data_IF_122740659115
#
_entry.id   IF_122740659115
#
_cell.length_a   1.000
_cell.length_b   1.000
_cell.length_c   1.000
_cell.angle_alpha   90.00
_cell.angle_beta   90.00
_cell.angle_gamma   90.00
#
_symmetry.space_group_name_H-M   'P 1'
#
loop_
_entity.id
_entity.type
_entity.pdbx_description
1 polymer ?
#
# COMPACT_ATOMS: atom_id res chain seq x y z
N UNK A 1 -27.19 -12.52 -2.05
CA UNK A 1 -25.94 -11.58 -1.96
C UNK A 1 -25.99 -11.04 -0.66
N UNK A 2 -24.68 -10.61 0.27
CA UNK A 2 -24.70 -9.99 1.41
C UNK A 2 -25.57 -8.76 1.20
N UNK A 3 -26.10 -8.30 2.04
CA UNK A 3 -26.16 -6.72 2.27
C UNK A 3 -24.87 -5.47 2.46
N UNK A 4 -24.31 -5.13 1.63
CA UNK A 4 -23.37 -3.77 1.52
C UNK A 4 -24.00 -2.95 2.29
N UNK A 5 -22.83 -2.63 3.41
CA UNK A 5 -23.01 -1.80 4.27
C UNK A 5 -22.23 -0.71 3.78
N UNK A 6 -23.60 0.28 3.41
CA UNK A 6 -22.20 2.07 2.97
C UNK A 6 -22.50 2.59 4.04
N UNK A 7 -20.97 3.14 4.01
CA UNK A 7 -20.49 4.59 4.90
C UNK A 7 -20.73 5.50 4.61
N UNK A 8 -21.50 6.19 4.98
CA UNK A 8 -21.95 7.68 4.97
C UNK A 8 -21.15 8.73 5.82
N UNK A 9 -20.62 9.38 5.17
CA UNK A 9 -19.71 10.40 5.87
C UNK A 9 -20.46 11.85 5.37
N UNK A 10 -21.04 12.86 6.34
CA UNK A 10 -21.27 14.30 6.15
C UNK A 10 -20.27 15.31 6.32
N UNK A 11 -19.83 15.93 5.30
CA UNK A 11 -18.78 16.92 5.63
C UNK A 11 -19.01 18.05 5.23
N UNK A 12 -19.03 19.18 5.45
CA UNK A 12 -18.87 20.53 4.62
C UNK A 12 -17.58 20.86 4.17
N UNK A 13 -18.15 21.05 2.22
CA UNK A 13 -17.50 21.78 1.83
C UNK A 13 -17.82 23.18 1.53
N UNK A 14 -16.93 24.12 1.20
CA UNK A 14 -17.54 25.64 1.28
C UNK A 14 -18.63 26.26 1.55
N UNK A 15 -18.63 25.89 3.01
CA UNK A 15 -20.16 26.04 3.48
C UNK A 15 -21.35 25.26 3.06
N UNK A 16 -20.88 24.47 2.76
CA UNK A 16 -22.05 23.49 2.03
C UNK A 16 -22.25 21.71 2.35
N UNK A 17 -23.38 21.26 2.54
CA UNK A 17 -23.17 20.29 3.09
C UNK A 17 -22.95 19.04 1.34
N UNK A 18 -21.85 18.06 1.96
CA UNK A 18 -21.24 17.53 0.87
C UNK A 18 -21.47 15.72 1.53
N UNK A 19 -21.93 14.82 0.99
CA UNK A 19 -22.81 13.33 1.35
C UNK A 19 -21.67 13.02 0.89
N UNK A 20 -20.51 12.15 1.23
CA UNK A 20 -19.60 11.11 0.78
C UNK A 20 -20.56 9.78 1.13
N UNK A 21 -20.41 8.80 0.19
CA UNK A 21 -20.83 7.49 0.49
C UNK A 21 -19.76 6.56 -0.06
N UNK A 22 -19.25 6.14 0.84
CA UNK A 22 -18.21 5.00 0.81
C UNK A 22 -18.48 3.90 0.83
N UNK A 23 -18.74 3.37 -0.37
CA UNK A 23 -19.93 1.70 -0.87
C UNK A 23 -18.16 0.69 -0.70
N UNK A 24 -18.69 0.06 0.13
CA UNK A 24 -17.85 -0.90 0.50
C UNK A 24 -17.89 -1.94 -1.34
N UNK A 25 -16.40 -1.90 -1.32
CA UNK A 25 -16.56 -2.52 -2.91
C UNK A 25 -15.29 -3.61 -2.55
N UNK A 26 -15.17 -4.22 -3.96
CA UNK A 26 -14.64 -5.36 -4.18
C UNK A 26 -13.27 -5.30 -3.83
N UNK A 27 -12.70 -4.29 -2.17
CA UNK A 27 -11.66 -5.07 -1.76
C UNK A 27 -11.76 -5.91 -1.22
N UNK A 28 -12.89 -7.09 -0.53
CA UNK A 28 -12.41 -8.34 0.10
C UNK A 28 -11.73 -9.43 -1.00
N UNK A 29 -12.55 -8.97 -2.43
CA UNK A 29 -12.00 -10.01 -2.97
C UNK A 29 -11.17 -10.03 -3.38
N UNK A 30 -10.13 -8.65 -3.70
CA UNK A 30 -8.93 -8.24 -3.68
C UNK A 30 -7.54 -8.93 -2.57
N UNK A 31 -8.49 -8.62 -1.30
CA UNK A 31 -7.66 -9.32 -0.01
C UNK A 31 -7.62 -10.76 -0.48
N UNK A 32 -8.78 -11.52 -0.58
CA UNK A 32 -8.90 -12.97 -1.07
C UNK A 32 -7.83 -13.41 -2.67
N UNK A 33 -8.03 -12.47 -3.53
CA UNK A 33 -7.15 -12.70 -3.91
C UNK A 33 -5.25 -12.47 -4.26
N UNK A 34 -5.32 -12.56 -2.69
CA UNK A 34 -3.35 -12.29 -2.84
C UNK A 34 -2.83 -10.62 -2.79
N UNK A 35 -1.46 -11.55 -2.91
CA UNK A 35 -0.43 -9.97 -3.31
C UNK A 35 -0.55 -9.48 -4.75
N UNK A 36 -0.57 -10.51 -5.64
CA UNK A 36 -0.62 -10.54 -7.14
C UNK A 36 -2.06 -10.07 -7.63
N UNK A 37 -3.12 -10.01 -6.45
CA UNK A 37 -4.33 -9.26 -7.38
C UNK A 37 -3.96 -7.82 -7.31
N UNK A 38 -3.28 -7.05 -6.02
CA UNK A 38 -2.77 -5.76 -6.02
C UNK A 38 -2.12 -5.07 -7.03
N UNK A 39 -1.56 -6.36 -7.96
CA UNK A 39 -1.18 -5.77 -9.18
C UNK A 39 0.65 -5.50 -8.82
N UNK A 40 1.04 -6.31 -8.13
CA UNK A 40 2.48 -6.84 -6.80
C UNK A 40 3.10 -6.98 -8.11
N UNK A 41 4.62 -6.39 -8.67
CA UNK A 41 5.14 -7.37 -9.43
C UNK A 41 5.57 -8.34 -8.77
N UNK A 42 6.28 -9.64 -9.62
CA UNK A 42 6.51 -10.77 -8.78
C UNK A 42 7.69 -10.68 -7.82
N UNK A 43 8.55 -10.17 -8.41
CA UNK A 43 9.56 -9.93 -7.15
C UNK A 43 9.41 -9.31 -5.88
N UNK A 44 8.74 -8.24 -6.17
CA UNK A 44 7.92 -7.84 -4.94
C UNK A 44 7.17 -8.98 -3.72
N UNK A 45 6.37 -9.31 -4.50
CA UNK A 45 5.62 -10.67 -4.13
C UNK A 45 6.48 -11.76 -3.65
N UNK A 46 7.34 -12.53 -4.07
CA UNK A 46 8.50 -13.16 -3.53
C UNK A 46 9.11 -12.46 -2.45
N UNK A 47 9.60 -11.26 -2.18
CA UNK A 47 10.25 -10.81 -1.10
C UNK A 47 9.20 -10.34 0.02
N UNK A 48 8.17 -10.05 0.01
CA UNK A 48 6.96 -10.05 0.76
C UNK A 48 6.79 -11.45 1.13
N UNK A 49 6.69 -12.25 0.86
CA UNK A 49 6.26 -13.99 1.05
C UNK A 49 7.67 -13.90 1.54
N UNK A 50 8.77 -14.19 1.42
CA UNK A 50 9.60 -14.58 2.45
C UNK A 50 9.97 -13.84 3.45
N UNK A 51 9.38 -12.46 3.33
CA UNK A 51 9.43 -11.85 4.97
C UNK A 51 8.13 -12.76 5.52
N UNK A 52 7.33 -12.57 4.99
CA UNK A 52 6.42 -13.03 5.67
C UNK A 52 6.59 -14.59 6.08
N UNK A 53 7.49 -15.12 5.73
CA UNK A 53 8.04 -16.60 6.46
C UNK A 53 8.78 -16.42 7.51
N UNK A 54 9.40 -15.50 7.69
CA UNK A 54 10.77 -15.26 8.85
C UNK A 54 9.57 -15.26 10.42
N UNK A 55 9.98 -15.27 11.47
CA UNK A 55 9.72 -16.10 12.89
C UNK A 55 9.57 -14.12 13.33
N UNK A 56 10.07 -13.00 13.10
CA UNK A 56 10.55 -11.72 13.22
C UNK A 56 10.70 -10.82 12.45
N UNK A 57 10.22 -9.40 12.61
CA UNK A 57 10.57 -8.65 11.57
C UNK A 57 9.45 -7.32 11.94
N UNK A 58 9.71 -6.45 10.81
CA UNK A 58 8.72 -5.33 10.62
C UNK A 58 8.48 -5.14 8.92
N UNK A 59 7.14 -5.45 8.43
CA UNK A 59 6.61 -5.23 7.33
C UNK A 59 6.20 -3.79 7.32
N UNK A 60 6.51 -2.48 6.67
CA UNK A 60 5.66 -1.47 7.30
C UNK A 60 5.15 -1.52 5.30
N UNK A 61 3.74 -1.16 5.21
CA UNK A 61 3.11 -0.51 4.06
C UNK A 61 2.93 1.35 4.45
N UNK A 62 3.12 1.84 3.62
CA UNK A 62 3.06 3.54 3.63
C UNK A 62 2.16 4.04 2.46
N UNK A 63 1.57 5.05 3.16
CA UNK A 63 0.76 5.87 1.36
C UNK A 63 0.04 6.59 2.11
N UNK A 64 -0.19 7.82 1.56
CA UNK A 64 -1.80 8.75 2.07
C UNK A 64 -2.75 7.78 2.11
N UNK A 65 -3.34 8.81 2.87
CA UNK A 65 -5.06 8.35 2.78
C UNK A 65 -5.75 7.81 1.22
N UNK A 66 -6.54 6.87 1.41
CA UNK A 66 -6.85 6.25 0.21
C UNK A 66 -6.24 5.59 -1.04
N UNK A 67 -4.77 5.23 -0.38
CA UNK A 67 -3.58 4.72 -1.45
C UNK A 67 -3.93 3.21 -0.70
N UNK A 68 -4.65 2.40 -0.44
CA UNK A 68 -4.69 1.27 -0.59
C UNK A 68 -4.08 0.38 0.47
N UNK A 69 -3.12 1.43 1.81
CA UNK A 69 -2.34 0.82 2.58
C UNK A 69 -3.11 -0.21 3.56
N UNK A 70 -4.75 -0.05 3.45
CA UNK A 70 -4.81 -1.54 4.56
C UNK A 70 -5.69 -2.64 3.88
N UNK A 71 -5.76 -2.42 3.05
CA UNK A 71 -6.19 -3.55 1.69
C UNK A 71 -5.09 -4.22 1.39
N UNK A 72 -3.87 -3.51 1.35
CA UNK A 72 -2.38 -4.42 1.33
C UNK A 72 -2.31 -5.00 2.44
N UNK A 73 -2.26 -4.40 3.64
CA UNK A 73 -2.03 -5.29 5.15
C UNK A 73 -3.40 -6.42 5.19
N UNK A 74 -4.05 -6.26 4.80
CA UNK A 74 -5.26 -7.57 4.81
C UNK A 74 -4.87 -8.29 4.28
N UNK A 75 -4.46 -8.66 2.64
CA UNK A 75 -3.82 -9.27 1.58
C UNK A 75 -2.31 -9.90 2.14
N UNK A 76 -1.71 -9.48 2.99
CA UNK A 76 -0.67 -9.67 3.68
C UNK A 76 -0.55 -10.44 5.10
N UNK A 77 -2.05 -10.27 5.18
CA UNK A 77 -2.31 -11.05 6.88
C UNK A 77 -2.81 -12.20 6.17
N UNK A 78 -3.62 -12.32 5.51
CA UNK A 78 -4.48 -13.34 4.08
C UNK A 78 -3.08 -14.17 4.13
N UNK A 79 -2.10 -14.01 3.63
CA UNK A 79 -0.40 -15.13 3.09
C UNK A 79 -0.03 -15.24 4.08
N UNK A 80 0.03 -14.84 5.80
CA UNK A 80 0.60 -15.55 7.01
C UNK A 80 -0.45 -16.91 6.73
N UNK A 81 0.65 -17.68 6.94
CA UNK A 81 -0.07 -19.11 7.59
C UNK A 81 -0.36 -19.31 9.00
N UNK A 82 -1.47 -18.94 9.29
CA UNK A 82 -2.32 -18.65 10.43
C UNK A 82 -2.14 -20.66 11.26
N UNK A 83 -1.84 -21.66 10.51
CA UNK A 83 -1.66 -22.58 11.21
C UNK A 83 -0.76 -22.68 12.37
N UNK A 84 0.61 -22.08 11.72
CA UNK A 84 1.73 -22.04 12.66
C UNK A 84 1.99 -20.58 12.73
N UNK A 85 1.42 -19.95 12.69
CA UNK A 85 1.25 -18.57 13.36
C UNK A 85 0.22 -18.02 13.91
N UNK A 86 0.29 -17.31 15.19
CA UNK A 86 -1.04 -17.05 15.76
C UNK A 86 -0.38 -15.57 15.64
N UNK A 87 -1.62 -14.86 14.28
CA UNK A 87 -1.63 -13.23 13.95
C UNK A 87 -2.85 -12.68 14.93
N UNK A 88 -2.35 -11.56 15.21
CA UNK A 88 -3.30 -10.67 15.85
C UNK A 88 -3.59 -9.46 14.81
N UNK A 89 -5.01 -9.33 14.55
CA UNK A 89 -5.14 -7.56 14.23
C UNK A 89 -5.73 -6.93 15.08
N UNK A 90 -4.51 -5.70 15.11
CA UNK A 90 -5.21 -4.94 16.01
C UNK A 90 -5.29 -3.44 15.29
N UNK A 91 -6.85 -3.02 15.14
CA UNK A 91 -7.00 -1.84 14.91
C UNK A 91 -8.96 -1.07 15.22
N UNK A 92 -8.88 -0.01 15.18
CA UNK A 92 -9.83 0.79 15.47
C UNK A 92 -11.53 0.03 15.11
N UNK A 93 -11.31 -0.09 14.01
CA UNK A 93 -12.39 -0.53 13.51
C UNK A 93 -11.86 -1.97 12.13
N UNK A 94 -12.36 -3.16 12.34
CA UNK A 94 -12.33 -4.13 11.19
C UNK A 94 -12.94 -3.51 9.45
N UNK A 95 -11.94 -3.56 8.96
CA UNK A 95 -12.67 -3.77 7.72
C UNK A 95 -12.94 -4.31 6.69
N UNK A 96 -12.68 -5.92 6.87
CA UNK A 96 -12.41 -7.17 6.01
C UNK A 96 -12.53 -8.33 7.48
N UNK A 97 -13.21 -9.32 6.95
CA UNK A 97 -12.95 -10.51 7.84
C UNK A 97 -11.62 -11.25 7.47
N UNK A 98 -10.93 -11.20 8.36
CA UNK A 98 -9.81 -12.42 8.00
C UNK A 98 -9.87 -13.64 8.81
N UNK A 99 -9.81 -15.06 8.39
CA UNK A 99 -10.44 -16.01 8.90
C UNK A 99 -9.20 -16.47 10.00
N UNK A 100 -9.67 -16.93 11.32
CA UNK A 100 -8.77 -17.48 12.05
C UNK A 100 -7.56 -16.52 12.57
N UNK A 101 -8.01 -15.15 12.21
CA UNK A 101 -6.85 -14.50 13.16
C UNK A 101 -7.97 -13.77 14.09
N UNK A 102 -7.22 -13.22 15.28
CA UNK A 102 -7.49 -12.94 16.60
C UNK A 102 -7.41 -11.43 16.22
N UNK A 103 -8.88 -10.30 16.95
CA UNK A 103 -9.06 -9.48 16.75
C UNK A 103 -8.53 -8.53 17.77
N UNK A 104 -8.20 -7.41 18.03
CA UNK A 104 -7.82 -6.46 19.47
C UNK A 104 -8.63 -5.26 19.23
N UNK A 105 -9.33 -4.76 19.35
CA UNK A 105 -10.35 -3.30 19.12
C UNK A 105 -9.77 -1.97 19.86
N UNK A 106 -8.49 -1.59 18.92
CA UNK A 106 -7.96 -0.28 19.30
C UNK A 106 -8.86 0.57 19.89
N UNK A 107 -8.91 1.16 21.49
CA UNK A 107 -9.47 2.18 21.76
C UNK A 107 -8.24 3.53 21.51
N UNK A 108 -8.56 4.38 20.75
CA UNK A 108 -7.67 5.75 20.08
C UNK A 108 -7.52 6.49 22.26
N UNK A 109 -8.84 6.89 22.58
CA UNK A 109 -8.98 7.40 23.59
C UNK A 109 -8.22 7.11 24.89
N UNK A 110 -7.75 5.42 25.21
CA UNK A 110 -7.10 4.71 26.15
C UNK A 110 -5.47 5.10 25.78
N UNK A 111 -4.65 5.08 26.88
CA UNK A 111 -3.05 5.26 26.57
C UNK A 111 -2.69 4.08 26.04
N UNK A 112 -2.06 3.96 24.55
CA UNK A 112 -1.44 2.74 24.25
C UNK A 112 -0.51 1.65 24.49
N UNK A 113 0.26 2.16 25.79
CA UNK A 113 0.96 0.91 27.03
C UNK A 113 0.06 0.18 27.60
N UNK A 114 -0.85 0.51 27.46
CA UNK A 114 -1.94 -0.31 28.72
C UNK A 114 -2.32 -1.09 27.70
N UNK A 115 -2.81 -0.67 26.54
CA UNK A 115 -3.48 -1.36 24.79
C UNK A 115 -2.47 -3.04 24.89
N UNK A 116 -1.13 -2.25 24.50
CA UNK A 116 -0.20 -2.90 24.34
C UNK A 116 0.16 -3.68 25.17
N UNK A 117 0.23 -3.87 26.43
CA UNK A 117 0.29 -4.58 27.27
C UNK A 117 -1.31 -5.74 27.59
N UNK A 118 -1.96 -5.47 27.19
CA UNK A 118 -3.04 -6.25 27.24
C UNK A 118 -2.90 -7.07 25.51
N UNK A 119 -2.16 -6.85 24.83
CA UNK A 119 -2.07 -7.58 23.91
C UNK A 119 -1.12 -8.80 24.34
N UNK A 120 0.12 -8.23 24.67
CA UNK A 120 1.09 -8.80 25.08
C UNK A 120 0.65 -10.45 25.81
N UNK A 121 -0.14 -9.82 26.89
CA UNK A 121 -0.54 -10.74 27.60
C UNK A 121 -1.44 -12.51 27.09
N UNK A 122 -2.11 -11.92 25.60
CA UNK A 122 -2.64 -12.60 24.61
C UNK A 122 -1.49 -13.68 23.86
N UNK A 123 0.08 -13.23 24.01
CA UNK A 123 1.04 -13.71 23.25
C UNK A 123 0.62 -14.18 21.78
N UNK A 124 0.41 -13.18 21.54
CA UNK A 124 0.51 -13.14 19.62
C UNK A 124 1.66 -13.24 19.22
N UNK A 125 2.06 -13.93 18.30
CA UNK A 125 3.27 -14.42 17.15
C UNK A 125 3.51 -13.30 16.16
N UNK A 126 2.56 -12.83 15.69
CA UNK A 126 2.20 -11.31 14.73
C UNK A 126 1.32 -10.79 14.93
N UNK A 127 1.63 -9.52 15.03
CA UNK A 127 0.59 -8.36 15.02
C UNK A 127 0.59 -7.62 13.52
N UNK A 128 -0.98 -7.27 13.11
CA UNK A 128 -1.32 -6.59 11.90
C UNK A 128 -1.82 -5.24 12.71
N UNK A 129 -1.11 -3.98 11.78
CA UNK A 129 -1.44 -2.60 12.74
C UNK A 129 -1.71 -2.19 12.19
N UNK A 130 -3.17 -1.79 11.79
CA UNK A 130 -3.78 -1.04 10.33
C UNK A 130 -3.23 0.51 10.26
N UNK A 131 -3.08 1.10 11.73
CA UNK A 131 -2.77 2.37 11.23
C UNK A 131 -2.01 3.28 12.63
N UNK A 132 -0.23 3.07 12.39
CA UNK A 132 0.51 3.40 13.29
C UNK A 132 0.79 5.48 13.12
N UNK A 133 0.03 5.58 13.76
CA UNK A 133 0.05 7.19 14.30
C UNK A 133 0.87 7.87 15.28
N UNK A 134 1.36 7.25 16.22
CA UNK A 134 2.08 8.37 17.34
C UNK A 134 3.24 7.46 17.32
N UNK A 135 4.04 8.65 18.57
CA UNK A 135 5.52 7.97 19.23
C UNK A 135 4.99 7.31 20.01
N UNK A 136 4.26 6.46 20.47
CA UNK A 136 4.03 5.87 21.56
C UNK A 136 3.80 4.37 20.95
N UNK A 137 3.52 4.14 19.81
CA UNK A 137 3.10 3.29 18.89
C UNK A 137 4.86 2.19 18.50
N UNK A 138 5.55 3.31 17.84
CA UNK A 138 6.54 2.89 17.13
C UNK A 138 7.58 1.86 18.00
N UNK A 139 7.87 2.75 18.91
CA UNK A 139 9.16 2.09 19.77
C UNK A 139 8.44 0.77 20.15
N UNK A 140 7.34 0.33 20.88
CA UNK A 140 6.53 -0.92 21.23
C UNK A 140 6.77 -1.72 20.05
N UNK A 141 5.87 -1.30 18.77
CA UNK A 141 6.35 -2.70 17.83
C UNK A 141 7.51 -2.77 16.91
N UNK A 142 8.22 -1.93 17.26
CA UNK A 142 9.51 -2.17 16.49
C UNK A 142 10.59 -3.09 17.64
N UNK A 143 10.33 -3.24 18.82
CA UNK A 143 10.74 -3.57 19.91
C UNK A 143 10.11 -5.45 20.24
N UNK A 144 8.95 -5.25 19.66
CA UNK A 144 8.23 -6.75 19.29
C UNK A 144 8.71 -7.18 18.36
N UNK A 145 9.17 -6.38 16.56
CA UNK A 145 9.16 -7.03 15.66
C UNK A 145 10.69 -7.54 15.65
N UNK A 146 12.00 -6.64 16.52
CA UNK A 146 13.08 -7.12 16.88
C UNK A 146 12.98 -8.29 17.88
N UNK A 147 12.56 -8.18 18.88
CA UNK A 147 12.62 -9.76 20.07
C UNK A 147 11.47 -11.10 19.96
N UNK A 148 10.49 -10.46 19.63
CA UNK A 148 9.28 -11.79 19.79
C UNK A 148 8.90 -11.94 18.56
N UNK A 149 8.39 -11.30 17.95
CA UNK A 149 7.55 -11.55 16.71
C UNK A 149 7.49 -11.55 15.43
N UNK A 150 6.25 -10.92 14.53
CA UNK A 150 6.57 -10.39 13.75
C UNK A 150 5.46 -8.77 13.28
N UNK A 151 5.38 -7.86 12.37
CA UNK A 151 4.73 -6.69 12.79
C UNK A 151 4.43 -6.80 11.27
N UNK A 152 2.97 -6.48 11.32
CA UNK A 152 2.57 -5.64 9.56
C UNK A 152 2.25 -4.78 9.86
N UNK A 153 2.66 -3.52 9.74
CA UNK A 153 2.60 -2.24 9.71
C UNK A 153 1.36 -1.38 9.02
N UNK A 154 0.59 -0.47 9.05
CA UNK A 154 0.44 0.50 8.06
C UNK A 154 0.75 1.69 8.71
N UNK A 155 1.26 2.91 7.68
CA UNK A 155 1.35 3.96 8.00
C UNK A 155 0.74 5.07 6.50
N UNK A 156 0.27 6.26 7.41
CA UNK A 156 -0.66 6.83 6.97
C UNK A 156 0.61 8.19 6.71
N UNK A 157 1.58 8.09 5.62
CA UNK A 157 1.79 9.20 5.13
C UNK A 157 1.96 10.52 4.21
N UNK A 158 1.94 11.34 3.96
CA UNK A 158 1.19 12.24 3.78
C UNK A 158 2.15 12.43 2.28
N UNK A 159 3.65 11.85 2.37
CA UNK A 159 4.39 11.76 1.22
C UNK A 159 5.46 10.49 1.80
N UNK A 160 5.56 10.02 0.45
CA UNK A 160 6.91 8.96 0.34
C UNK A 160 8.10 9.28 0.93
N UNK A 161 8.35 10.23 1.06
CA UNK A 161 9.52 10.84 1.56
C UNK A 161 9.83 10.52 3.31
N UNK A 162 8.76 10.62 3.81
CA UNK A 162 8.34 10.62 5.42
C UNK A 162 7.97 9.31 5.72
N UNK A 163 8.06 7.98 5.07
CA UNK A 163 8.12 6.52 4.90
C UNK A 163 9.42 6.52 4.60
N UNK A 164 10.37 6.35 5.42
CA UNK A 164 11.61 5.59 4.80
C UNK A 164 11.80 4.26 5.43
N UNK A 165 11.02 3.65 5.26
CA UNK A 165 11.15 2.18 4.90
C UNK A 165 10.29 1.24 4.57
N UNK A 166 9.28 1.42 3.88
CA UNK A 166 8.27 1.13 3.94
C UNK A 166 7.87 0.81 2.38
N UNK A 167 7.60 0.01 2.41
CA UNK A 167 6.54 -0.15 0.73
C UNK A 167 5.90 0.60 0.69
N UNK A 168 6.07 1.90 -0.48
CA UNK A 168 5.24 3.11 -0.33
C UNK A 168 4.18 2.74 -1.63
N UNK A 169 2.67 3.13 -1.29
CA UNK A 169 1.88 2.97 -2.30
C UNK A 169 1.24 4.14 -2.79
N UNK A 170 0.46 4.07 -3.90
CA UNK A 170 -0.70 4.71 -4.58
C UNK A 170 -1.11 3.44 -5.67
N UNK A 171 -2.47 4.55 -5.72
CA UNK A 171 -3.72 3.85 -6.53
C UNK A 171 -3.66 4.44 -8.16
N UNK A 172 -3.86 3.94 -9.03
CA UNK A 172 -4.11 4.12 -10.28
C UNK A 172 -5.38 3.81 -10.80
N UNK A 173 -5.99 4.28 -11.33
CA UNK A 173 -7.21 3.75 -12.16
C UNK A 173 -6.38 2.69 -13.55
N UNK A 174 -7.73 1.93 -13.53
CA UNK A 174 -7.35 0.61 -14.44
C UNK A 174 -7.77 1.33 -16.10
N UNK A 175 -7.12 1.23 -17.02
CA UNK A 175 -7.77 1.32 -18.68
C UNK A 175 -8.72 0.07 -18.27
N UNK A 176 -10.17 0.79 -19.17
CA UNK A 176 -11.10 -0.17 -19.38
C UNK A 176 -10.61 -1.16 -20.50
N UNK A 177 -10.68 -2.88 -19.98
CA UNK A 177 -10.01 -3.11 -21.16
C UNK A 177 -11.04 -3.72 -22.26
N UNK A 178 -12.27 -3.22 -21.99
CA UNK A 178 -13.04 -3.32 -23.51
C UNK A 178 -12.79 -2.27 -24.34
N UNK A 179 -12.56 -1.52 -24.05
CA UNK A 179 -12.44 -0.05 -24.68
C UNK A 179 -11.11 0.60 -24.71
N UNK A 180 -9.90 0.05 -24.20
CA UNK A 180 -8.64 0.65 -24.16
C UNK A 180 -8.38 0.66 -25.82
N UNK A 181 -7.53 1.27 -26.17
CA UNK A 181 -6.54 1.35 -27.66
C UNK A 181 -5.55 1.54 -28.09
N UNK A 182 -4.92 1.17 -28.63
CA UNK A 182 -3.40 1.88 -28.67
C UNK A 182 -3.31 3.97 -29.04
N UNK A 183 -2.39 4.58 -28.51
CA UNK A 183 -2.28 5.92 -29.08
C UNK A 183 -1.21 5.88 -28.87
N UNK A 184 -0.69 7.47 -30.02
CA UNK A 184 0.74 7.90 -29.74
C UNK A 184 0.69 8.81 -28.55
N UNK A 185 2.30 8.67 -27.82
CA UNK A 185 2.14 9.17 -26.70
C UNK A 185 2.70 10.87 -26.86
N UNK A 186 2.27 11.21 -25.76
CA UNK A 186 1.84 12.62 -25.75
C UNK A 186 3.52 13.13 -25.28
N UNK A 187 4.01 13.58 -26.55
CA UNK A 187 5.73 13.77 -26.12
C UNK A 187 5.72 15.11 -24.94
N UNK A 188 5.35 16.02 -24.93
CA UNK A 188 5.68 16.78 -23.64
C UNK A 188 5.17 15.85 -22.26
N UNK A 189 4.22 15.34 -22.17
CA UNK A 189 4.10 14.48 -20.78
C UNK A 189 5.46 13.57 -21.34
N UNK A 190 5.59 12.94 -21.66
CA UNK A 190 7.24 11.95 -21.83
C UNK A 190 8.07 12.88 -21.23
N UNK A 191 8.69 14.06 -21.73
CA UNK A 191 9.99 15.16 -21.17
C UNK A 191 9.19 15.28 -19.32
N UNK A 192 7.88 15.69 -18.98
CA UNK A 192 8.00 15.79 -17.78
C UNK A 192 8.03 14.71 -17.13
N UNK A 193 7.68 13.53 -17.52
CA UNK A 193 8.58 12.31 -16.64
C UNK A 193 9.36 11.97 -16.80
N UNK A 194 10.70 12.49 -17.81
CA UNK A 194 12.21 12.60 -17.85
C UNK A 194 12.16 11.17 -18.75
N UNK A 195 11.22 11.00 -19.68
CA UNK A 195 11.03 9.88 -20.81
C UNK A 195 11.23 10.54 -22.32
N UNK A 196 12.09 9.77 -23.06
CA UNK A 196 12.77 10.06 -24.33
C UNK A 196 11.26 9.52 -25.20
N UNK A 197 10.79 10.33 -25.66
CA UNK A 197 9.55 10.18 -26.44
C UNK A 197 10.07 9.45 -27.99
N UNK A 198 11.20 9.46 -28.34
CA UNK A 198 11.42 8.58 -29.70
C UNK A 198 11.60 6.96 -29.47
N UNK A 199 11.75 6.67 -27.80
CA UNK A 199 12.07 5.37 -27.37
C UNK A 199 10.74 4.41 -28.02
N UNK A 200 11.02 3.27 -28.41
CA UNK A 200 9.27 2.69 -29.00
C UNK A 200 8.99 1.88 -27.68
N UNK A 201 7.44 2.42 -27.21
CA UNK A 201 6.74 1.52 -26.53
C UNK A 201 5.06 1.61 -26.88
N UNK A 202 4.69 0.98 -26.12
CA UNK A 202 3.35 0.59 -26.50
C UNK A 202 2.55 1.22 -25.75
N UNK A 203 1.60 2.40 -25.68
CA UNK A 203 0.52 3.37 -25.26
C UNK A 203 -0.58 3.37 -25.11
N UNK A 204 -1.17 3.41 -24.60
CA UNK A 204 -3.18 3.10 -24.64
C UNK A 204 -3.55 4.51 -23.76
N UNK A 205 -4.59 4.20 -24.25
CA UNK A 205 -5.58 5.01 -23.94
C UNK A 205 -6.67 4.78 -23.72
N UNK A 206 -7.85 4.64 -22.82
CA UNK A 206 -9.04 4.44 -22.76
C UNK A 206 -9.79 5.45 -23.58
N UNK A 207 -10.91 4.85 -24.49
CA UNK A 207 -11.82 5.28 -25.18
C UNK A 207 -13.23 5.73 -24.86
N UNK A 208 -13.51 5.04 -23.65
CA UNK A 208 -14.96 5.36 -23.45
C UNK A 208 -15.81 4.43 -23.95
N UNK A 209 -16.59 3.51 -23.02
CA UNK A 209 -17.70 2.64 -23.80
C UNK A 209 -18.69 2.44 -22.77
N UNK A 210 -20.05 1.78 -22.85
CA UNK A 210 -20.76 1.31 -21.68
C UNK A 210 -20.10 0.86 -20.20
N UNK A 211 -19.36 -0.03 -20.95
CA UNK A 211 -18.62 -0.81 -19.28
C UNK A 211 -18.18 0.08 -18.34
N UNK A 212 -17.50 1.27 -18.91
CA UNK A 212 -17.13 1.95 -18.08
C UNK A 212 -17.46 3.38 -18.04
N UNK A 213 -18.81 3.47 -18.83
CA UNK A 213 -20.07 4.65 -18.06
C UNK A 213 -19.22 5.66 -19.18
N UNK A 214 -18.21 5.66 -19.95
CA UNK A 214 -17.89 6.46 -21.17
C UNK A 214 -16.49 7.33 -20.28
N UNK A 215 -15.63 6.53 -19.47
CA UNK A 215 -14.66 7.48 -18.30
C UNK A 215 -13.31 6.51 -18.99
N UNK A 216 -13.17 5.78 -19.84
CA UNK A 216 -12.12 4.96 -20.24
C UNK A 216 -11.44 3.93 -19.45
N UNK A 217 -11.93 4.19 -18.05
CA UNK A 217 -11.29 3.45 -16.84
C UNK A 217 -12.28 2.33 -16.21
N UNK A 218 -11.58 1.38 -15.68
CA UNK A 218 -12.41 0.76 -14.82
C UNK A 218 -12.04 -0.01 -13.31
N UNK A 219 -12.05 0.62 -12.48
CA UNK A 219 -11.41 -0.53 -11.30
C UNK A 219 -10.42 0.25 -10.63
N UNK A 220 -8.92 0.24 -10.14
CA UNK A 220 -8.05 0.52 -9.93
C UNK A 220 -6.88 -0.53 -9.62
N UNK A 221 -5.62 -0.13 -9.45
CA UNK A 221 -4.36 -0.72 -8.95
C UNK A 221 -3.26 -0.25 -8.54
N UNK A 222 -2.56 -0.72 -7.70
CA UNK A 222 -1.56 -0.47 -7.18
C UNK A 222 0.13 -0.01 -7.87
N UNK A 223 0.22 0.83 -7.41
CA UNK A 223 1.61 1.28 -7.90
C UNK A 223 2.58 1.26 -6.80
N UNK A 224 3.54 0.44 -6.35
CA UNK A 224 4.58 0.28 -5.04
C UNK A 224 5.94 0.68 -5.40
N UNK A 225 6.28 1.22 -4.54
CA UNK A 225 7.91 1.43 -4.35
C UNK A 225 8.58 0.67 -3.36
N UNK A 226 9.59 -0.12 -3.50
CA UNK A 226 9.80 -1.12 -1.69
C UNK A 226 11.61 -0.73 -1.52
N UNK A 227 11.73 -0.45 -0.42
CA UNK A 227 12.93 0.01 0.27
C UNK A 227 13.60 -1.49 0.82
N UNK A 228 14.62 -1.75 0.09
CA UNK A 228 15.01 -3.72 1.06
C UNK A 228 16.15 -2.92 1.70
N UNK A 229 16.24 -3.43 3.12
CA UNK A 229 17.23 -2.95 4.28
C UNK A 229 18.21 -3.56 4.15
N UNK A 230 18.99 -3.88 3.02
CA UNK A 230 20.40 -4.06 2.52
C UNK A 230 21.30 -3.78 4.00
N UNK A 231 22.53 -4.09 4.17
CA UNK A 231 23.28 -3.32 4.99
C UNK A 231 23.85 -2.13 4.85
N UNK A 232 24.57 -1.75 3.78
CA UNK A 232 24.36 -0.07 3.55
C UNK A 232 23.21 0.45 4.10
N UNK A 233 22.22 0.28 3.59
CA UNK A 233 20.93 0.86 4.31
C UNK A 233 20.65 0.83 5.83
N UNK A 234 21.01 -0.11 6.22
CA UNK A 234 20.85 -0.16 7.73
C UNK A 234 21.80 0.81 8.30
N UNK A 235 22.94 0.93 7.68
CA UNK A 235 24.25 1.62 8.06
C UNK A 235 23.54 3.19 8.18
N UNK A 236 23.26 3.52 6.90
CA UNK A 236 22.83 4.54 6.19
C UNK A 236 21.68 5.22 7.53
N UNK A 237 20.78 4.32 7.57
CA UNK A 237 19.83 5.00 8.73
C UNK A 237 19.89 4.95 10.02
N UNK A 238 20.99 4.62 10.40
CA UNK A 238 21.85 4.65 12.29
C UNK A 238 22.76 6.10 11.90
N UNK A 239 22.92 6.77 10.51
CA UNK A 239 23.24 8.20 10.86
C UNK A 239 22.67 9.05 11.50
N UNK A 240 23.38 9.94 11.89
CA UNK A 240 22.42 11.53 13.07
C UNK A 240 22.43 11.92 11.42
N UNK A 241 20.97 12.38 11.59
CA UNK A 241 20.54 12.87 10.13
C UNK A 241 20.04 12.32 9.12
N UNK A 242 20.31 10.81 9.16
CA UNK A 242 19.49 10.34 7.76
C UNK A 242 18.11 11.15 7.38
N UNK A 243 18.53 11.11 6.22
CA UNK A 243 17.44 12.09 5.31
C UNK A 243 17.01 10.65 4.22
N UNK A 244 15.79 10.37 3.53
CA UNK A 244 15.12 9.89 2.72
C UNK A 244 16.13 9.85 1.52
N UNK A 245 16.67 11.27 1.17
CA UNK A 245 17.92 11.42 -0.18
C UNK A 245 19.17 10.57 0.29
N UNK A 246 19.45 10.54 1.38
CA UNK A 246 20.81 9.60 1.56
C UNK A 246 20.64 8.07 1.43
N UNK A 247 19.77 7.89 2.13
CA UNK A 247 18.77 6.27 2.58
C UNK A 247 18.74 5.89 1.16
N UNK A 248 17.97 6.83 0.27
CA UNK A 248 17.68 6.30 -1.48
C UNK A 248 19.26 5.99 -2.08
N UNK A 249 20.01 7.34 -1.87
CA UNK A 249 21.65 6.92 -2.21
C UNK A 249 22.53 5.36 -1.42
N UNK A 250 21.97 5.42 -0.31
CA UNK A 250 22.55 3.77 -0.10
C UNK A 250 22.22 2.84 -0.22
N UNK A 251 20.49 3.27 -0.59
CA UNK A 251 20.09 1.49 -1.30
C UNK A 251 20.60 1.14 -2.74
N UNK A 252 20.88 2.33 -4.07
CA UNK A 252 21.10 1.73 -4.93
C UNK A 252 19.83 1.13 -5.67
N UNK A 253 20.36 0.74 -6.85
CA UNK A 253 19.46 0.32 -8.18
C UNK A 253 18.98 -1.33 -7.31
N UNK A 254 19.65 -1.78 -6.67
CA UNK A 254 19.15 -3.00 -6.57
C UNK A 254 18.15 -3.52 -5.31
N UNK A 255 18.60 -2.23 -4.00
CA UNK A 255 17.62 -2.00 -2.72
C UNK A 255 16.33 -1.47 -3.19
N UNK A 256 16.61 -0.80 -4.07
CA UNK A 256 15.02 0.30 -3.98
C UNK A 256 14.33 0.50 -5.37
N UNK A 257 13.17 -0.28 -5.58
CA UNK A 257 12.19 -0.12 -6.58
C UNK A 257 11.78 1.08 -6.63
N UNK A 258 11.58 1.80 -7.61
CA UNK A 258 10.54 2.84 -7.57
C UNK A 258 9.17 2.66 -7.91
N UNK A 259 8.75 3.66 -7.51
CA UNK A 259 7.18 3.82 -7.68
C UNK A 259 6.55 4.19 -9.29
N UNK A 260 7.83 4.79 -9.79
CA UNK A 260 8.05 5.11 -11.40
C UNK A 260 8.15 3.73 -11.98
N UNK A 261 9.38 3.20 -11.73
CA UNK A 261 9.62 1.87 -12.55
C UNK A 261 8.37 0.69 -12.34
N UNK A 262 7.54 1.23 -11.43
CA UNK A 262 6.36 -0.03 -11.30
C UNK A 262 5.38 0.47 -12.43
N UNK A 263 4.97 1.91 -12.07
CA UNK A 263 4.73 3.00 -13.06
C UNK A 263 4.76 2.41 -14.73
N UNK A 264 5.55 2.88 -15.27
CA UNK A 264 6.29 2.72 -16.19
C UNK A 264 5.42 1.04 -16.64
N UNK A 265 6.02 0.17 -16.03
CA UNK A 265 5.58 -2.01 -16.46
C UNK A 265 4.69 -1.51 -16.20
N UNK A 266 3.28 -1.08 -16.01
CA UNK A 266 2.18 -1.02 -15.82
C UNK A 266 1.71 -0.38 -17.08
N UNK A 267 2.11 0.58 -17.44
CA UNK A 267 1.76 1.70 -18.68
C UNK A 267 1.92 0.56 -20.05
N UNK A 268 3.15 0.33 -19.77
CA UNK A 268 3.59 -0.78 -21.01
C UNK A 268 2.58 -1.88 -21.27
N UNK A 269 2.26 -2.71 -20.37
CA UNK A 269 1.17 -3.66 -19.92
C UNK A 269 0.20 -3.07 -20.31
N UNK A 270 -0.23 -1.64 -20.60
CA UNK A 270 -1.43 -1.52 -21.03
C UNK A 270 -2.37 -1.39 -19.81
N UNK A 271 -2.37 -1.55 -18.83
CA UNK A 271 -3.44 -1.58 -17.65
C UNK A 271 -3.47 -0.21 -17.41
N UNK A 272 -2.41 0.79 -17.02
CA UNK A 272 -2.90 2.09 -16.44
C UNK A 272 -2.51 3.47 -17.84
N UNK A 273 -2.87 4.37 -17.79
CA UNK A 273 -2.41 5.35 -19.07
C UNK A 273 -1.19 5.68 -18.36
N UNK A 274 -1.10 6.56 -19.23
CA UNK A 274 0.59 7.50 -18.66
C UNK A 274 0.01 8.62 -18.19
N UNK A 275 -1.05 9.39 -18.99
CA UNK A 275 -1.52 10.32 -18.16
C UNK A 275 -2.05 10.46 -16.72
N UNK A 276 -2.47 8.88 -16.21
CA UNK A 276 -2.96 8.58 -14.90
C UNK A 276 -1.62 8.81 -14.20
N UNK A 277 -0.12 7.98 -14.52
CA UNK A 277 0.34 7.90 -13.73
C UNK A 277 1.07 9.36 -13.37
N UNK A 278 0.89 10.36 -14.47
CA UNK A 278 1.73 11.87 -14.00
C UNK A 278 0.44 12.33 -12.95
N UNK A 279 -0.83 12.20 -13.41
CA UNK A 279 -1.75 13.00 -12.01
C UNK A 279 -1.31 11.94 -10.79
N UNK A 280 -1.03 10.99 -10.98
CA UNK A 280 -0.74 9.83 -9.22
C UNK A 280 0.37 10.57 -8.73
N UNK A 281 1.58 10.58 -9.47
CA UNK A 281 3.16 10.91 -8.84
C UNK A 281 3.57 12.06 -8.55
N UNK A 282 2.80 13.17 -9.73
CA UNK A 282 3.47 14.55 -9.65
C UNK A 282 2.14 15.83 -9.35
N UNK A 283 0.92 15.01 -9.29
CA UNK A 283 -0.07 16.05 -8.95
C UNK A 283 -0.26 15.75 -7.27
#
# INVERSE_FOLDING_TARGET
MPAATVKVDIRSREGKPVLLMHMPDWTGELCRGGLEALGMHKALVKRIRSALAQRRGAIIVAGPPRSGVTTTLYAMAGAVDVFTTDLMAVEEQAQHELQQVRRYQLDRDRPFEEQYDEIMRQGPQALMFDDVRGKAESPLLLRFASEQGKVLAGLHAKSAAAALLXTCQRLVRRLCIDCRRPVAPNAELLRKLDMDPSQPGQWFAGGGCSSCLGTGYRGRIGLFSMLIPVDKVKAALKQPGASPASIRKAAGGAALRTMYQDALTKVAAGITAIEEVHRVLRG
#
